data_IF_301301948229
#
_entry.id   IF_301301948229
#
_cell.length_a   1.000
_cell.length_b   1.000
_cell.length_c   1.000
_cell.angle_alpha   90.00
_cell.angle_beta   90.00
_cell.angle_gamma   90.00
#
_symmetry.space_group_name_H-M   'P 1'
#
loop_
_entity.id
_entity.type
_entity.pdbx_description
1 polymer ?
#
# COMPACT_ATOMS: atom_id res chain seq x y z
N UNK A 1 17.12 2.60 10.69
CA UNK A 1 17.87 1.95 10.18
C UNK A 1 19.00 1.67 11.22
N UNK A 2 18.77 2.11 12.22
CA UNK A 2 20.13 2.29 13.35
C UNK A 2 21.12 2.74 12.98
N UNK A 3 21.37 3.72 12.24
CA UNK A 3 22.50 4.75 11.84
C UNK A 3 22.40 6.38 12.55
N UNK A 4 21.10 6.46 13.14
CA UNK A 4 20.92 7.86 13.82
C UNK A 4 21.28 7.75 15.36
N UNK A 5 20.61 6.57 16.15
CA UNK A 5 20.84 6.30 17.57
C UNK A 5 20.57 5.36 17.98
N UNK A 6 21.29 4.99 19.31
CA UNK A 6 20.87 3.60 19.65
C UNK A 6 19.56 3.75 20.73
N UNK A 7 18.25 3.21 20.58
CA UNK A 7 17.22 3.20 21.52
C UNK A 7 17.14 2.36 22.50
N UNK A 8 17.12 3.30 23.69
CA UNK A 8 17.51 2.12 25.25
C UNK A 8 16.16 2.12 25.50
N UNK A 9 15.36 3.14 25.75
CA UNK A 9 13.97 2.70 25.87
C UNK A 9 13.11 3.55 25.33
N UNK A 10 11.57 3.65 25.37
CA UNK A 10 10.70 3.83 23.92
C UNK A 10 9.50 3.65 25.16
N UNK A 11 8.64 5.18 25.50
CA UNK A 11 7.26 4.86 25.81
C UNK A 11 6.51 5.08 25.05
N UNK A 12 5.55 4.88 24.41
CA UNK A 12 4.30 4.87 23.45
C UNK A 12 2.87 4.85 24.64
N UNK A 13 1.81 5.23 23.78
CA UNK A 13 0.46 5.53 23.91
C UNK A 13 -0.56 4.25 23.85
N UNK A 14 -0.72 4.13 24.36
CA UNK A 14 -1.77 2.59 24.04
C UNK A 14 -3.49 3.14 23.48
N UNK A 15 -3.45 2.08 22.69
CA UNK A 15 -5.35 2.13 22.28
C UNK A 15 -6.09 0.92 22.70
N UNK A 16 -7.21 0.63 22.99
CA UNK A 16 -8.08 -0.35 23.30
C UNK A 16 -8.03 -1.01 22.39
N UNK A 17 -7.84 -2.53 22.48
CA UNK A 17 -8.26 -2.89 21.41
C UNK A 17 -9.42 -3.32 20.82
N UNK A 18 -9.46 -3.46 19.67
CA UNK A 18 -11.36 -3.00 19.08
C UNK A 18 -11.76 -4.20 19.49
N UNK A 19 -13.15 -4.39 19.72
CA UNK A 19 -14.34 -5.31 19.77
C UNK A 19 -14.10 -6.01 18.15
N UNK A 20 -14.55 -5.27 17.46
CA UNK A 20 -14.89 -5.83 16.25
C UNK A 20 -14.26 -4.86 15.03
N UNK A 21 -14.13 -5.02 13.54
CA UNK A 21 -13.41 -4.87 12.98
C UNK A 21 -13.86 -5.36 11.70
N UNK A 22 -14.10 -4.54 10.45
CA UNK A 22 -14.81 -4.30 8.86
C UNK A 22 -13.53 -3.91 8.36
N UNK A 23 -13.51 -4.11 6.74
CA UNK A 23 -12.39 -4.01 6.04
C UNK A 23 -13.65 -3.54 4.84
N UNK A 24 -13.28 -2.25 3.86
CA UNK A 24 -13.99 -2.15 2.45
C UNK A 24 -12.43 -2.24 1.77
N UNK A 25 -12.46 -2.74 0.56
CA UNK A 25 -11.71 -2.85 -0.24
C UNK A 25 -12.30 -2.38 -1.56
N UNK A 26 -11.22 -1.20 -1.82
CA UNK A 26 -11.63 0.01 -2.89
C UNK A 26 -10.86 -0.35 -4.18
N UNK A 27 -11.05 -0.38 -5.57
CA UNK A 27 -10.23 -0.95 -6.44
C UNK A 27 -10.16 -0.32 -7.38
N UNK A 28 -8.88 0.09 -7.77
CA UNK A 28 -8.64 1.41 -9.02
C UNK A 28 -7.86 0.41 -10.32
N UNK A 29 -7.73 1.51 -11.00
CA UNK A 29 -7.06 0.82 -12.25
C UNK A 29 -5.65 1.24 -12.32
N UNK A 30 -5.29 2.13 -11.61
CA UNK A 30 -3.77 2.32 -11.05
C UNK A 30 -3.60 2.76 -9.81
N UNK A 31 -2.08 2.68 -9.48
CA UNK A 31 -1.54 3.17 -8.33
C UNK A 31 -1.66 4.80 -8.40
N UNK A 32 -1.97 5.51 -9.42
CA UNK A 32 -2.10 6.98 -8.86
C UNK A 32 -3.26 7.19 -8.82
N UNK A 33 -4.82 6.95 -9.05
CA UNK A 33 -5.92 7.11 -8.74
C UNK A 33 -6.13 6.24 -7.11
N UNK A 34 -5.46 5.09 -6.78
CA UNK A 34 -5.41 4.62 -5.36
C UNK A 34 -5.25 5.50 -4.81
N UNK A 35 -3.43 6.76 -4.90
CA UNK A 35 -3.02 7.33 -4.07
C UNK A 35 -3.83 8.78 -3.65
N UNK A 36 -4.17 9.05 -4.75
CA UNK A 36 -5.43 10.63 -4.96
C UNK A 36 -6.79 10.00 -4.34
N UNK A 37 -7.43 8.68 -4.16
CA UNK A 37 -8.45 9.10 -2.93
C UNK A 37 -8.44 8.66 -1.39
N UNK A 38 -7.18 8.47 -1.20
CA UNK A 38 -6.80 8.75 0.20
C UNK A 38 -6.83 9.49 1.10
N UNK A 39 -7.46 10.82 0.46
CA UNK A 39 -7.30 11.98 1.16
C UNK A 39 -9.10 11.96 1.81
N UNK A 40 -9.42 11.06 0.66
CA UNK A 40 -11.23 11.15 1.05
C UNK A 40 -11.55 10.29 1.56
N UNK A 41 -10.63 9.47 1.52
CA UNK A 41 -10.85 7.86 2.86
C UNK A 41 -10.89 8.06 4.15
N UNK A 42 -10.12 9.10 4.02
CA UNK A 42 -9.92 9.82 5.62
C UNK A 42 -10.52 10.16 6.47
N UNK A 43 -11.26 10.88 5.23
CA UNK A 43 -12.48 11.97 6.41
C UNK A 43 -13.54 10.56 6.48
N UNK A 44 -13.54 9.54 6.33
CA UNK A 44 -14.34 8.29 7.29
C UNK A 44 -13.50 7.61 8.31
N UNK A 45 -12.36 8.52 8.77
CA UNK A 45 -12.35 8.20 10.25
C UNK A 45 -11.80 6.83 10.28
N UNK A 46 -10.99 6.06 9.26
CA UNK A 46 -10.69 4.52 9.31
C UNK A 46 -9.63 4.31 10.36
N UNK A 47 -9.37 3.12 10.71
CA UNK A 47 -8.40 2.77 12.08
C UNK A 47 -7.18 2.34 11.25
N UNK A 48 -7.28 2.02 9.84
CA UNK A 48 -6.21 2.28 8.69
C UNK A 48 -6.49 2.01 7.33
N UNK A 49 -5.44 2.22 6.32
CA UNK A 49 -5.54 2.25 5.07
C UNK A 49 -4.37 1.88 4.68
N UNK A 50 -4.16 0.47 4.08
CA UNK A 50 -3.30 0.08 3.43
C UNK A 50 -3.58 -0.30 1.81
N UNK A 51 -2.12 0.21 0.87
CA UNK A 51 -2.40 0.24 -0.43
C UNK A 51 -1.52 -1.51 -0.58
N UNK A 52 -2.16 -1.99 -1.71
CA UNK A 52 -1.31 -3.19 -2.61
C UNK A 52 -1.29 -2.74 -4.29
N UNK A 53 -0.33 -2.85 -5.06
CA UNK A 53 -0.20 -2.40 -6.30
C UNK A 53 -0.51 -4.01 -7.21
N UNK A 54 -0.31 -3.84 -8.40
CA UNK A 54 -0.54 -5.12 -8.93
C UNK A 54 0.26 -6.11 -9.36
N UNK A 55 1.79 -5.55 -8.39
CA UNK A 55 3.07 -6.42 -8.77
C UNK A 55 2.21 -7.14 -7.27
N UNK A 56 1.74 -6.91 -6.01
CA UNK A 56 1.84 -8.05 -4.93
C UNK A 56 0.29 -8.31 -5.39
N UNK A 57 -0.22 -8.14 -6.28
CA UNK A 57 -1.74 -8.77 -6.26
C UNK A 57 -1.20 -9.59 -7.66
N UNK A 58 -0.49 -9.60 -8.09
CA UNK A 58 -0.89 -10.43 -9.43
C UNK A 58 -0.05 -11.93 -8.82
N UNK A 59 1.56 -11.75 -8.22
CA UNK A 59 2.25 -12.53 -7.48
C UNK A 59 1.47 -13.07 -6.56
N UNK A 60 0.67 -12.71 -5.62
CA UNK A 60 -0.77 -13.82 -4.64
C UNK A 60 -1.48 -14.37 -5.31
N UNK A 61 -2.19 -14.02 -6.91
CA UNK A 61 -2.71 -14.79 -7.59
C UNK A 61 -1.83 -16.50 -7.97
N UNK A 62 -0.58 -15.91 -8.52
CA UNK A 62 0.43 -17.45 -8.72
C UNK A 62 1.24 -17.85 -7.45
N UNK A 63 0.62 -17.38 -6.53
CA UNK A 63 1.57 -18.21 -5.19
C UNK A 63 0.31 -19.27 -4.83
N UNK A 64 0.64 -20.54 -5.12
CA UNK A 64 0.15 -21.37 -4.47
C UNK A 64 -0.75 -21.28 -2.59
N UNK A 65 0.04 -20.53 -1.64
CA UNK A 65 -0.46 -21.00 -0.63
C UNK A 65 -1.21 -19.29 -0.44
N UNK A 66 -1.31 -18.47 -1.46
CA UNK A 66 -2.18 -17.47 -1.17
C UNK A 66 -3.35 -17.24 -2.49
N UNK A 67 -3.18 -18.04 -3.30
CA UNK A 67 -4.27 -17.82 -4.41
C UNK A 67 -5.78 -18.14 -3.84
N UNK A 68 -5.99 -19.01 -2.72
CA UNK A 68 -7.01 -19.31 -2.20
C UNK A 68 -7.42 -17.79 -1.12
N UNK A 69 -7.06 -16.80 -1.43
CA UNK A 69 -7.38 -16.04 0.00
C UNK A 69 -7.59 -14.59 -1.67
N UNK A 70 -7.90 -14.92 -2.19
CA UNK A 70 -7.92 -13.31 -3.49
C UNK A 70 -9.50 -13.56 -4.02
N UNK A 71 -10.44 -13.79 -2.98
CA UNK A 71 -11.42 -13.91 -3.04
C UNK A 71 -12.24 -12.39 -2.99
N UNK A 72 -10.97 -11.55 -2.42
CA UNK A 72 -11.74 -10.45 -2.36
C UNK A 72 -11.79 -9.34 -3.72
N UNK A 73 -10.84 -9.75 -4.38
CA UNK A 73 -10.40 -9.13 -5.67
C UNK A 73 -11.41 -9.35 -7.36
N UNK A 74 -12.07 -7.89 -7.04
CA UNK A 74 -13.25 -7.99 -8.16
C UNK A 74 -12.16 -7.49 -9.50
N UNK A 75 -12.18 -7.85 -11.10
CA UNK A 75 -11.78 -7.78 -11.78
C UNK A 75 -10.13 -7.73 -11.73
N UNK A 76 -9.98 -7.14 -12.90
CA UNK A 76 -7.68 -6.96 -12.41
C UNK A 76 -7.57 -5.89 -12.28
N UNK A 77 -7.53 -5.66 -10.93
CA UNK A 77 -7.02 -3.74 -10.53
C UNK A 77 -5.28 -3.70 -10.68
N UNK A 78 -5.33 -2.60 -11.08
CA UNK A 78 -3.82 -2.16 -11.15
C UNK A 78 -3.36 -1.61 -9.51
N UNK A 79 -4.25 -0.73 -8.63
CA UNK A 79 -4.35 -1.16 -6.96
C UNK A 79 -5.35 -1.58 -6.54
N UNK A 80 -5.42 -1.53 -4.98
CA UNK A 80 -6.51 -1.55 -3.78
C UNK A 80 -6.38 -1.07 -2.71
N UNK A 81 -6.89 -0.20 -2.43
CA UNK A 81 -6.79 0.26 -0.62
C UNK A 81 -8.22 -0.43 0.39
N UNK A 82 -7.44 -1.05 1.55
CA UNK A 82 -7.88 -2.03 2.28
C UNK A 82 -8.09 -0.53 3.21
N UNK A 83 -9.29 -0.33 3.60
CA UNK A 83 -9.47 0.13 4.28
C UNK A 83 -10.60 -0.38 5.76
N UNK A 84 -9.61 -0.24 7.18
CA UNK A 84 -9.69 -0.91 8.19
C UNK A 84 -10.73 0.44 8.72
N UNK A 85 -11.74 -0.52 9.65
CA UNK A 85 -12.63 -0.08 10.98
C UNK A 85 -13.25 -0.37 11.84
N UNK A 86 -12.77 0.22 13.16
CA UNK A 86 -13.30 -0.16 14.33
C UNK A 86 -14.75 0.26 14.91
N UNK A 87 -15.44 -0.98 15.49
CA UNK A 87 -16.49 -0.43 15.93
C UNK A 87 -17.32 -1.43 17.44
N UNK A 88 -17.79 -1.13 17.57
CA UNK A 88 -18.70 -2.14 18.99
C UNK A 88 -20.04 -2.86 18.32
N UNK A 89 -20.55 -3.13 17.11
CA UNK A 89 -21.71 -3.82 16.52
C UNK A 89 -20.85 -3.89 14.99
N UNK A 90 -21.80 -5.18 14.70
CA UNK A 90 -21.90 -5.35 13.43
C UNK A 90 -22.76 -4.03 12.49
N UNK A 91 -23.92 -3.69 12.93
CA UNK A 91 -24.98 -2.76 12.09
C UNK A 91 -23.97 -1.39 11.82
N UNK A 92 -23.16 -1.17 13.34
CA UNK A 92 -22.21 -0.19 12.59
C UNK A 92 -21.17 -0.31 11.90
N UNK A 93 -20.24 -1.00 11.65
CA UNK A 93 -19.62 -1.55 10.96
C UNK A 93 -19.98 -1.54 9.10
N UNK A 94 -21.46 -1.79 9.43
CA UNK A 94 -21.92 -2.14 7.87
C UNK A 94 -22.27 -0.93 7.34
N UNK A 95 -22.51 -0.14 8.63
CA UNK A 95 -22.82 1.49 8.35
C UNK A 95 -21.56 2.23 7.36
N UNK A 96 -20.62 2.07 8.59
CA UNK A 96 -19.44 2.78 8.05
C UNK A 96 -18.70 1.96 6.46
N UNK A 97 -18.86 0.84 6.60
CA UNK A 97 -18.09 0.16 4.92
C UNK A 97 -19.32 0.95 3.79
N UNK A 98 -20.53 0.93 4.22
CA UNK A 98 -21.42 1.24 3.50
C UNK A 98 -21.20 2.49 3.27
N UNK A 99 -21.19 3.44 3.61
CA UNK A 99 -20.95 5.13 3.55
C UNK A 99 -19.72 4.65 3.20
N UNK A 100 -18.38 4.15 3.00
CA UNK A 100 -17.14 4.17 2.11
C UNK A 100 -17.78 3.88 0.93
N UNK A 101 -18.67 2.87 0.80
CA UNK A 101 -18.77 2.30 -1.09
C UNK A 101 -19.53 3.56 -1.49
N UNK A 102 -20.25 3.74 -1.14
CA UNK A 102 -21.44 4.55 -1.07
C UNK A 102 -20.60 6.25 -1.74
N UNK A 103 -19.79 6.94 -1.04
CA UNK A 103 -19.11 7.87 -1.15
C UNK A 103 -18.34 7.36 -2.25
N UNK A 104 -16.81 6.80 -2.29
CA UNK A 104 -16.08 6.70 -3.26
C UNK A 104 -17.10 5.64 -4.93
N UNK A 105 -18.17 5.85 -4.88
CA UNK A 105 -19.15 5.58 -5.97
C UNK A 105 -19.68 7.17 -6.55
N UNK A 106 -19.76 8.10 -5.23
CA UNK A 106 -20.47 9.00 -5.92
C UNK A 106 -19.08 10.23 -6.53
N UNK A 107 -17.87 9.97 -5.96
CA UNK A 107 -16.60 10.72 -6.17
C UNK A 107 -16.21 10.20 -7.42
N UNK A 108 -16.50 9.29 -7.89
CA UNK A 108 -15.72 8.36 -9.07
C UNK A 108 -14.70 7.73 -8.84
N UNK A 109 -14.10 7.36 -7.31
CA UNK A 109 -12.95 6.75 -7.01
C UNK A 109 -13.30 5.45 -6.93
N UNK A 110 -12.24 4.49 -7.77
CA UNK A 110 -12.75 3.34 -8.02
C UNK A 110 -13.25 2.20 -8.70
N UNK A 111 -13.38 1.79 -9.18
CA UNK A 111 -14.81 0.77 -10.16
C UNK A 111 -15.29 -0.26 -9.18
N UNK A 112 -14.58 -0.65 -7.89
CA UNK A 112 -15.65 -1.47 -7.25
C UNK A 112 -15.00 -1.27 -5.43
N UNK A 113 -16.10 -1.48 -4.83
CA UNK A 113 -15.69 -1.77 -2.94
C UNK A 113 -16.62 -3.06 -2.82
N UNK A 114 -15.51 -3.35 -1.99
CA UNK A 114 -15.85 -5.05 -1.31
C UNK A 114 -15.81 -4.73 -0.10
N UNK A 115 -16.73 -5.06 0.54
CA UNK A 115 -17.23 -4.90 2.10
C UNK A 115 -16.81 -6.56 2.72
N UNK A 116 -15.74 -6.43 4.10
CA UNK A 116 -15.71 -7.48 4.57
C UNK A 116 -16.08 -7.72 6.19
N UNK A 117 -17.07 -8.37 6.10
CA UNK A 117 -17.46 -8.23 7.71
C UNK A 117 -16.92 -9.12 8.30
N UNK A 118 -16.90 -11.15 7.42
CA UNK A 118 -16.30 -12.15 8.07
C UNK A 118 -15.16 -11.71 8.48
N UNK A 119 -14.77 -12.56 10.18
CA UNK A 119 -12.92 -12.69 9.86
C UNK A 119 -12.48 -13.25 8.73
N UNK A 120 -12.70 -14.63 8.90
CA UNK A 120 -12.06 -15.07 7.76
C UNK A 120 -11.44 -14.54 6.42
N UNK A 121 -13.03 -13.92 5.73
CA UNK A 121 -12.34 -12.99 4.61
C UNK A 121 -11.51 -11.82 5.16
N UNK A 122 -11.67 -10.96 6.23
CA UNK A 122 -10.78 -9.99 6.55
C UNK A 122 -8.93 -11.31 6.66
N UNK A 123 -9.12 -12.36 7.55
CA UNK A 123 -8.13 -12.53 7.54
C UNK A 123 -7.38 -13.05 6.05
N UNK A 124 -8.24 -13.02 5.38
CA UNK A 124 -7.33 -13.48 3.91
C UNK A 124 -6.81 -12.41 2.79
N UNK A 125 -7.81 -11.64 3.45
CA UNK A 125 -7.24 -9.71 2.69
C UNK A 125 -5.73 -9.88 3.49
N UNK A 126 -5.92 -10.04 4.64
CA UNK A 126 -4.44 -9.35 6.13
C UNK A 126 -3.33 -10.66 5.26
N UNK A 127 -3.73 -11.65 5.24
CA UNK A 127 -2.60 -12.85 4.50
C UNK A 127 -1.59 -12.60 3.22
N UNK A 128 -2.54 -12.20 2.28
CA UNK A 128 -2.14 -10.99 0.95
C UNK A 128 -1.06 -10.44 1.08
N UNK A 129 -1.85 -9.04 2.34
CA UNK A 129 -0.97 -8.15 2.69
C UNK A 129 0.53 -8.35 3.20
N UNK A 130 0.29 -8.94 4.60
CA UNK A 130 1.39 -9.67 5.03
C UNK A 130 2.11 -10.52 4.59
N UNK A 131 2.02 -11.01 3.24
CA UNK A 131 3.38 -11.60 2.45
C UNK A 131 3.86 -10.99 1.25
N UNK A 132 3.06 -9.64 0.68
CA UNK A 132 3.42 -9.27 0.30
C UNK A 132 5.09 -8.88 -0.40
N UNK A 133 5.67 -8.41 0.80
CA UNK A 133 7.16 -8.31 0.07
C UNK A 133 7.97 -9.97 0.01
N UNK A 134 7.89 -11.02 1.00
CA UNK A 134 8.27 -12.33 0.14
C UNK A 134 7.70 -13.00 -0.96
N UNK A 135 6.73 -12.01 -1.46
CA UNK A 135 6.39 -12.38 -2.69
C UNK A 135 6.84 -11.77 -4.11
N UNK A 136 7.15 -9.93 -3.97
CA UNK A 136 8.25 -9.23 -4.09
C UNK A 136 9.78 -9.87 -4.66
N UNK A 137 10.14 -10.25 -3.82
CA UNK A 137 11.38 -10.68 -3.11
C UNK A 137 11.51 -12.00 -4.05
N UNK A 138 10.50 -13.00 -4.40
CA UNK A 138 10.50 -14.10 -5.41
C UNK A 138 10.98 -13.88 -6.80
N UNK A 139 10.54 -12.71 -7.19
CA UNK A 139 10.64 -12.12 -8.43
C UNK A 139 11.92 -13.30 -9.60
N UNK A 140 12.19 -13.67 -10.38
CA UNK A 140 12.83 -14.37 -11.18
C UNK A 140 13.83 -13.02 -11.37
N UNK A 141 14.83 -13.63 -11.77
CA UNK A 141 16.19 -12.87 -12.38
C UNK A 141 17.09 -12.19 -11.77
N UNK A 142 17.68 -10.95 -11.62
CA UNK A 142 18.89 -10.74 -11.27
C UNK A 142 18.11 -9.24 -10.88
N UNK A 143 17.03 -8.29 -11.35
CA UNK A 143 16.72 -7.60 -10.95
C UNK A 143 15.81 -7.52 -9.55
N UNK A 144 15.56 -7.17 -8.53
CA UNK A 144 14.92 -7.10 -7.60
C UNK A 144 14.07 -6.28 -7.29
N UNK A 145 13.26 -6.18 -6.86
CA UNK A 145 12.47 -5.15 -5.79
C UNK A 145 13.19 -4.51 -4.56
N UNK A 146 14.15 -3.66 -4.58
CA UNK A 146 15.01 -3.60 -3.51
C UNK A 146 15.04 -2.44 -2.36
N UNK A 147 14.84 -2.53 -1.40
CA UNK A 147 13.99 -1.70 -0.25
C UNK A 147 15.21 -0.35 0.02
N UNK A 148 16.02 0.54 -1.09
CA UNK A 148 16.69 1.14 -0.74
C UNK A 148 16.20 2.92 -0.25
N UNK A 149 14.58 2.73 -0.47
CA UNK A 149 14.24 4.03 -0.93
C UNK A 149 12.42 3.65 0.16
N UNK A 150 12.72 3.19 1.14
CA UNK A 150 11.37 2.43 1.78
C UNK A 150 11.22 3.20 2.84
N UNK A 151 10.02 3.45 3.25
CA UNK A 151 9.26 4.23 4.13
C UNK A 151 9.77 5.59 3.94
N UNK A 152 9.49 5.89 2.94
CA UNK A 152 9.51 6.95 2.39
C UNK A 152 7.98 7.96 2.85
N UNK A 153 8.15 9.20 4.33
CA UNK A 153 6.17 9.71 4.32
C UNK A 153 6.76 10.89 3.98
N UNK A 154 5.10 11.05 3.52
CA UNK A 154 4.76 12.07 2.87
C UNK A 154 3.02 12.27 3.61
N UNK A 155 2.43 13.96 3.13
CA UNK A 155 1.39 14.14 3.97
C UNK A 155 0.32 13.46 3.18
N UNK A 156 -0.64 12.75 3.71
CA UNK A 156 -1.24 11.75 2.81
C UNK A 156 -2.48 12.35 1.68
N UNK A 157 -2.89 13.98 1.90
CA UNK A 157 -3.54 15.24 1.07
C UNK A 157 -2.45 15.06 -0.21
N UNK A 158 -0.88 14.92 -0.30
CA UNK A 158 0.11 14.49 -1.10
C UNK A 158 0.82 13.76 -1.32
N UNK A 159 0.57 12.87 -1.39
CA UNK A 159 0.48 11.25 -1.54
C UNK A 159 0.17 11.09 -3.55
N UNK A 160 -0.63 11.62 -3.51
CA UNK A 160 -1.19 11.14 -5.42
C UNK A 160 -0.04 12.02 -6.14
N UNK A 161 0.57 12.69 -5.68
CA UNK A 161 1.67 13.89 -6.56
C UNK A 161 2.78 13.18 -6.27
N UNK A 162 3.00 13.09 -4.56
CA UNK A 162 4.33 12.22 -4.56
C UNK A 162 4.75 11.18 -5.24
N UNK A 163 3.22 10.34 -5.68
CA UNK A 163 3.40 9.15 -6.03
C UNK A 163 4.04 9.43 -7.54
N UNK A 164 3.00 9.88 -7.84
CA UNK A 164 3.58 10.45 -9.61
C UNK A 164 4.51 10.93 -9.88
N UNK A 165 5.48 11.52 -8.89
CA UNK A 165 6.78 12.22 -9.37
C UNK A 165 8.04 11.46 -8.89
N UNK A 166 7.32 10.39 -7.76
CA UNK A 166 8.40 9.06 -7.66
C UNK A 166 8.30 8.52 -8.98
N UNK A 167 7.30 7.66 -9.40
CA UNK A 167 7.42 7.03 -10.88
C UNK A 167 7.90 7.63 -11.91
N UNK A 168 8.06 8.90 -12.47
CA UNK A 168 8.55 9.81 -12.93
C UNK A 168 10.22 9.54 -12.85
N UNK A 169 11.00 9.33 -11.88
CA UNK A 169 12.13 9.33 -11.54
C UNK A 169 12.15 7.74 -11.66
N UNK A 170 11.79 6.95 -11.40
CA UNK A 170 11.88 5.52 -11.86
C UNK A 170 11.83 5.55 -12.92
N UNK A 171 10.78 5.79 -14.12
CA UNK A 171 10.94 5.45 -15.33
C UNK A 171 12.04 6.56 -16.20
N UNK A 172 12.50 7.18 -15.85
CA UNK A 172 13.39 8.34 -16.30
C UNK A 172 14.80 7.14 -16.11
N UNK A 173 14.62 6.37 -15.14
CA UNK A 173 16.21 5.07 -14.88
C UNK A 173 15.82 3.88 -15.68
N UNK A 174 14.73 3.76 -16.46
CA UNK A 174 14.45 2.75 -17.33
C UNK A 174 14.03 1.34 -16.67
N UNK A 175 13.13 1.97 -15.51
CA UNK A 175 12.73 0.66 -14.40
C UNK A 175 11.35 0.48 -14.19
N UNK A 176 10.68 -0.14 -13.09
CA UNK A 176 9.94 0.05 -12.27
C UNK A 176 9.69 0.15 -10.78
N UNK A 177 8.99 0.08 -10.19
CA UNK A 177 8.59 -0.19 -8.96
C UNK A 177 7.31 -1.08 -8.42
N UNK A 178 7.73 -1.55 -7.14
CA UNK A 178 6.31 -1.82 -6.72
C UNK A 178 6.04 -1.04 -5.31
N UNK A 179 4.88 -1.22 -5.39
CA UNK A 179 4.42 0.28 -4.29
C UNK A 179 2.95 -0.81 -3.33
N UNK A 180 3.51 -0.60 -2.15
CA UNK A 180 2.84 -1.19 -0.99
C UNK A 180 2.81 -0.12 0.26
N UNK A 181 2.26 -0.34 1.08
CA UNK A 181 1.96 0.08 2.48
C UNK A 181 0.94 1.16 3.15
N UNK A 182 1.31 1.75 4.53
CA UNK A 182 0.70 2.57 5.05
C UNK A 182 0.35 3.87 4.74
N UNK A 183 -0.87 3.70 3.58
CA UNK A 183 -1.54 5.16 2.46
C UNK A 183 -2.33 5.83 4.20
N UNK A 184 -2.66 5.41 4.87
CA UNK A 184 -3.49 6.86 5.91
C UNK A 184 -2.36 7.05 6.66
N UNK A 185 -1.10 7.54 6.84
CA UNK A 185 -0.01 8.25 7.40
C UNK A 185 1.01 8.41 6.00
N UNK A 186 0.86 8.37 5.03
CA UNK A 186 1.45 8.43 3.97
C UNK A 186 3.02 7.88 3.66
N UNK A 187 3.12 6.74 4.81
CA UNK A 187 4.31 6.19 4.67
C UNK A 187 4.07 4.37 3.64
N UNK A 188 4.94 4.96 2.40
CA UNK A 188 5.29 3.97 1.51
C UNK A 188 6.22 3.07 1.44
N UNK A 189 6.37 1.49 1.34
CA UNK A 189 7.31 1.36 1.21
C UNK A 189 7.08 0.75 -0.67
N UNK A 190 7.80 1.96 -1.59
CA UNK A 190 8.10 1.77 -2.61
C UNK A 190 9.31 0.78 -2.93
N UNK A 191 9.52 -0.08 -3.76
CA UNK A 191 10.73 -0.68 -4.25
C UNK A 191 10.50 -0.55 -5.53
N UNK A 192 11.91 0.04 -5.90
CA UNK A 192 12.48 0.11 -7.64
C UNK A 192 13.30 -1.09 -7.86
N UNK A 193 13.08 -1.62 -8.91
CA UNK A 193 13.46 -3.21 -9.51
C UNK A 193 14.73 -2.99 -10.29
N UNK A 194 16.12 -3.10 -9.40
CA UNK A 194 17.37 -2.82 -9.91
C UNK A 194 17.96 -4.33 -9.41
N UNK A 195 19.22 -4.72 -10.99
CA UNK A 195 20.39 -5.17 -9.98
C UNK A 195 21.39 -4.96 -9.71
N UNK A 196 22.08 -4.97 -8.67
CA UNK A 196 23.21 -5.17 -7.86
C UNK A 196 24.43 -6.21 -8.53
N UNK A 197 24.07 -6.57 -9.37
CA UNK A 197 25.64 -7.84 -9.97
C UNK A 197 26.05 -6.68 -11.13
N UNK A 198 25.59 -5.61 -11.52
CA UNK A 198 26.14 -4.75 -12.31
C UNK A 198 26.55 -3.59 -12.20
N UNK A 199 27.45 -2.54 -12.50
CA UNK A 199 28.28 -1.16 -11.96
C UNK A 199 26.79 -0.21 -12.29
N UNK A 200 26.34 -0.88 -13.57
CA UNK A 200 24.99 -0.12 -14.19
C UNK A 200 23.89 -0.16 -12.97
N UNK A 201 23.71 -1.00 -12.66
CA UNK A 201 22.89 -1.43 -11.54
C UNK A 201 22.77 -0.69 -10.11
N UNK A 202 23.86 -0.76 -9.40
CA UNK A 202 24.39 0.15 -8.63
C UNK A 202 24.44 1.49 -8.75
N UNK A 203 25.41 1.82 -10.07
CA UNK A 203 24.53 3.26 -10.70
C UNK A 203 23.56 3.95 -10.20
N UNK A 204 22.66 3.46 -11.03
CA UNK A 204 20.69 3.32 -10.86
C UNK A 204 20.42 3.54 -9.31
N UNK A 205 20.63 2.68 -8.64
CA UNK A 205 20.16 2.83 -7.55
C UNK A 205 20.50 4.08 -6.32
N UNK A 206 21.82 4.15 -6.98
CA UNK A 206 22.55 5.63 -5.89
C UNK A 206 21.76 6.80 -6.35
N UNK A 207 21.76 6.92 -8.18
CA UNK A 207 20.92 8.14 -8.71
C UNK A 207 19.55 7.94 -8.38
N UNK A 208 18.77 6.77 -7.99
CA UNK A 208 17.30 7.11 -7.80
C UNK A 208 17.18 7.32 -6.61
N UNK A 209 18.07 6.91 -4.99
CA UNK A 209 18.06 6.72 -3.54
C UNK A 209 18.61 8.70 -3.87
N UNK A 210 19.35 9.13 -4.65
CA UNK A 210 19.68 10.90 -4.63
C UNK A 210 18.63 11.35 -4.85
N UNK A 211 18.18 11.17 -6.16
CA UNK A 211 16.62 12.01 -6.62
C UNK A 211 15.80 11.84 -5.56
N UNK A 212 15.35 10.61 -5.28
CA UNK A 212 14.27 10.43 -4.30
C UNK A 212 14.42 10.94 -2.43
N UNK A 213 15.79 11.06 -2.21
CA UNK A 213 15.94 12.43 -1.10
C UNK A 213 15.60 13.22 -1.24
N UNK A 214 16.38 14.02 -2.47
CA UNK A 214 15.32 15.75 -2.72
C UNK A 214 13.96 16.15 -3.14
N UNK A 215 13.00 14.81 -3.73
CA UNK A 215 11.97 15.11 -3.88
C UNK A 215 11.07 14.97 -2.67
N UNK A 216 11.16 13.52 -1.62
CA UNK A 216 11.16 13.45 -0.10
C UNK A 216 10.67 15.39 0.65
N UNK A 217 11.96 15.71 0.35
CA UNK A 217 12.52 17.46 1.40
C UNK A 217 11.16 18.53 0.13
N UNK A 218 10.77 18.07 -0.73
CA UNK A 218 9.17 18.95 -1.64
C UNK A 218 8.26 18.89 -1.20
N UNK A 219 8.15 17.54 -0.47
CA UNK A 219 6.47 17.06 0.50
C UNK A 219 6.70 16.85 1.99
#
# INVERSE_FOLDING_TARGET
EGTLCVITEIKINLVPRPTMTALGVVHFQDIFGASDAVQHILEHDPSSIEIMDSNVLERSRQSAGLASNMGFIEGNPGAVLVVEFYGESETELTAKTNELKEDMARRGHGYATVNMLDRAAQASVWAVRKNGLGLLMSMRGDAKPLPFVEDTAVDPDRMGDFVRKFDEIVRNHQTEAAYYGHASVGCLHIRPVVSLKSQEGVNKMVSIADEISDLVKEF
#
